data_IF_155476052776
#
_entry.id   IF_155476052776
#
_cell.length_a   1.000
_cell.length_b   1.000
_cell.length_c   1.000
_cell.angle_alpha   90.00
_cell.angle_beta   90.00
_cell.angle_gamma   90.00
#
_symmetry.space_group_name_H-M   'P 1'
#
loop_
_entity.id
_entity.type
_entity.pdbx_description
1 polymer ?
#
# COMPACT_ATOMS: atom_id res chain seq x y z
N UNK A 1 34.05 17.92 50.59
CA UNK A 1 32.91 18.75 49.91
C UNK A 1 33.35 17.28 48.46
N UNK A 2 32.58 16.49 48.51
CA UNK A 2 32.43 15.44 47.26
C UNK A 2 32.06 15.87 45.92
N UNK A 3 32.90 15.93 45.03
CA UNK A 3 32.47 16.12 43.44
C UNK A 3 31.36 15.15 43.04
N UNK A 4 30.27 15.83 42.83
CA UNK A 4 29.39 15.68 41.81
C UNK A 4 30.02 14.75 40.53
N UNK A 5 30.23 13.48 40.41
CA UNK A 5 30.41 13.57 39.16
C UNK A 5 29.20 13.04 38.08
N UNK A 6 29.12 14.06 36.60
CA UNK A 6 27.87 13.98 35.60
C UNK A 6 28.31 12.69 35.16
N UNK A 7 27.61 11.86 35.45
CA UNK A 7 27.31 10.56 34.48
C UNK A 7 26.80 11.34 33.05
N UNK A 8 27.26 11.71 32.22
CA UNK A 8 26.47 11.84 30.83
C UNK A 8 26.13 9.94 30.67
N UNK A 9 25.04 9.37 30.40
CA UNK A 9 24.62 8.37 29.53
C UNK A 9 24.41 8.53 28.31
N UNK A 10 25.54 8.64 26.85
CA UNK A 10 24.96 8.73 25.96
C UNK A 10 23.15 7.84 25.66
N UNK A 11 22.15 8.30 25.17
CA UNK A 11 20.76 8.08 24.74
C UNK A 11 21.69 7.27 23.34
N UNK A 12 21.65 5.95 23.31
CA UNK A 12 21.66 5.59 21.86
C UNK A 12 20.53 5.99 21.65
N UNK A 13 20.19 6.80 20.55
CA UNK A 13 19.08 6.50 19.39
C UNK A 13 19.35 5.47 18.84
N UNK A 14 17.94 4.34 18.97
CA UNK A 14 17.93 3.38 17.82
C UNK A 14 17.81 3.62 16.34
N UNK A 15 18.90 3.11 15.35
CA UNK A 15 19.05 3.62 14.08
C UNK A 15 17.54 3.98 13.75
N UNK A 16 16.74 4.82 13.00
CA UNK A 16 15.55 5.14 12.36
C UNK A 16 15.36 3.56 11.43
N UNK A 17 14.70 3.02 11.63
CA UNK A 17 14.25 1.59 10.44
C UNK A 17 13.97 2.01 9.34
N UNK A 18 15.01 1.59 8.34
CA UNK A 18 14.75 1.93 6.66
C UNK A 18 13.32 1.66 6.48
N UNK A 19 12.53 1.84 5.88
CA UNK A 19 11.45 1.39 5.26
C UNK A 19 10.85 1.87 4.46
N UNK A 20 11.71 2.15 3.57
CA UNK A 20 10.99 3.13 2.27
C UNK A 20 11.85 2.08 0.96
N UNK A 21 11.36 2.26 -0.20
CA UNK A 21 11.38 1.79 -1.29
C UNK A 21 11.60 2.50 -2.82
N UNK A 22 12.43 1.63 -3.50
CA UNK A 22 12.67 2.18 -4.75
C UNK A 22 12.02 1.93 -5.47
N UNK A 23 11.05 2.76 -6.42
CA UNK A 23 9.96 2.56 -7.38
C UNK A 23 10.25 2.29 -8.53
N UNK A 24 10.02 1.88 -9.99
CA UNK A 24 10.24 1.84 -11.20
C UNK A 24 10.31 3.15 -11.74
N UNK A 25 9.62 3.84 -11.46
CA UNK A 25 9.62 5.18 -11.83
C UNK A 25 10.94 6.09 -11.48
N UNK A 26 12.14 5.65 -10.43
CA UNK A 26 12.70 6.21 -9.92
C UNK A 26 12.07 6.89 -8.02
N UNK A 27 11.19 6.78 -8.15
CA UNK A 27 10.67 7.36 -6.94
C UNK A 27 11.31 7.05 -5.68
N UNK A 28 11.23 7.69 -4.25
CA UNK A 28 11.67 7.12 -3.19
C UNK A 28 10.37 6.98 -2.48
N UNK A 29 9.39 5.87 -2.18
CA UNK A 29 8.32 5.88 -1.08
C UNK A 29 8.58 5.33 0.09
N UNK A 30 8.72 6.23 1.06
CA UNK A 30 8.16 6.04 2.67
C UNK A 30 7.24 5.35 2.72
N UNK A 31 7.46 3.89 3.66
CA UNK A 31 6.16 2.88 4.04
C UNK A 31 5.69 3.06 5.08
N UNK A 32 6.11 4.06 5.81
CA UNK A 32 5.82 4.04 7.12
C UNK A 32 4.57 5.49 6.99
N UNK A 33 5.49 6.78 6.40
CA UNK A 33 4.95 7.88 5.97
C UNK A 33 5.07 8.26 4.66
N UNK A 34 4.14 7.60 4.18
CA UNK A 34 3.48 7.56 2.66
C UNK A 34 3.54 9.32 2.01
N UNK A 35 4.20 10.07 1.45
CA UNK A 35 4.05 11.30 0.69
C UNK A 35 2.93 10.92 -0.64
N UNK A 36 1.98 11.66 -1.07
CA UNK A 36 1.12 11.50 -2.02
C UNK A 36 1.95 11.78 -3.21
N UNK A 37 2.86 12.77 -3.37
CA UNK A 37 3.77 13.34 -4.14
C UNK A 37 5.04 12.24 -4.50
N UNK A 38 4.81 10.78 -3.80
CA UNK A 38 6.00 9.99 -4.40
C UNK A 38 5.22 8.52 -5.00
N UNK A 39 3.91 9.16 -5.09
CA UNK A 39 3.14 8.26 -5.91
C UNK A 39 2.89 8.48 -7.24
N UNK A 40 3.15 7.57 -7.76
CA UNK A 40 3.20 7.43 -9.98
C UNK A 40 1.86 6.42 -10.15
N UNK A 41 1.30 6.59 -10.71
CA UNK A 41 0.21 5.63 -11.48
C UNK A 41 0.66 4.89 -12.09
N UNK A 42 1.81 5.09 -12.59
CA UNK A 42 2.18 3.94 -13.60
C UNK A 42 3.15 3.44 -12.27
N UNK A 43 3.33 3.49 -11.59
CA UNK A 43 4.24 2.59 -10.49
C UNK A 43 3.24 1.62 -9.70
N UNK A 44 1.92 2.15 -9.26
CA UNK A 44 0.82 1.32 -8.89
C UNK A 44 0.28 0.16 -10.27
N UNK A 45 0.05 1.04 -11.11
CA UNK A 45 0.12 0.37 -12.33
C UNK A 45 0.72 -1.44 -12.65
N UNK A 46 2.02 -1.05 -12.98
CA UNK A 46 2.72 -2.00 -13.06
C UNK A 46 2.65 -3.08 -11.75
N UNK A 47 2.65 -2.26 -10.46
CA UNK A 47 2.61 -3.03 -9.16
C UNK A 47 1.88 -3.86 -9.48
N UNK A 48 0.81 -3.73 -9.34
CA UNK A 48 -1.25 -4.42 -9.10
C UNK A 48 -1.02 -5.67 -10.53
N UNK A 49 -0.50 -5.12 -11.43
CA UNK A 49 -0.17 -6.03 -12.73
C UNK A 49 0.62 -7.22 -12.18
N UNK A 50 1.25 -6.85 -11.40
CA UNK A 50 2.55 -8.36 -11.02
C UNK A 50 2.34 -8.87 -9.83
N UNK A 51 0.93 -8.49 -9.13
CA UNK A 51 0.64 -9.08 -7.78
C UNK A 51 -0.74 -10.25 -8.09
N UNK A 52 -0.53 -10.94 -7.72
CA UNK A 52 -1.97 -12.49 -7.92
C UNK A 52 -2.44 -12.04 -6.75
N UNK A 53 -4.36 -12.48 -7.27
CA UNK A 53 -4.94 -12.83 -6.03
C UNK A 53 -5.01 -13.91 -5.77
N UNK A 54 -5.39 -14.18 -4.28
CA UNK A 54 -5.06 -15.87 -3.46
C UNK A 54 -3.85 -16.53 -3.92
N UNK A 55 -2.94 -16.01 -3.78
CA UNK A 55 -1.28 -16.51 -3.99
C UNK A 55 -1.21 -17.32 -4.86
N UNK A 56 -1.97 -16.68 -6.39
CA UNK A 56 -2.09 -17.82 -7.48
C UNK A 56 -2.63 -18.69 -7.15
N UNK A 57 -3.07 -19.44 -6.08
CA UNK A 57 -4.12 -20.62 -5.92
C UNK A 57 -5.28 -20.25 -6.92
N UNK A 58 -5.48 -20.31 -8.20
CA UNK A 58 -6.68 -20.36 -9.43
C UNK A 58 -5.77 -21.43 -10.32
N UNK A 59 -7.27 -22.23 -10.90
CA UNK A 59 -7.30 -23.22 -12.11
C UNK A 59 -6.83 -22.25 -13.12
N UNK A 60 -6.01 -22.60 -14.32
CA UNK A 60 -5.60 -22.64 -15.10
C UNK A 60 -4.18 -21.92 -15.22
N UNK A 61 -3.55 -21.56 -16.64
CA UNK A 61 -2.00 -21.36 -16.73
C UNK A 61 -1.66 -20.02 -16.15
N UNK A 62 -2.65 -19.07 -16.17
CA UNK A 62 -2.07 -17.64 -15.55
C UNK A 62 -3.36 -17.46 -13.84
N UNK A 63 -2.27 -16.68 -13.25
CA UNK A 63 -2.84 -15.94 -12.13
C UNK A 63 -4.13 -14.74 -12.36
N UNK A 64 -4.80 -14.56 -11.67
CA UNK A 64 -5.28 -12.96 -11.84
C UNK A 64 -4.88 -12.09 -11.11
N UNK A 65 -4.50 -11.28 -11.55
CA UNK A 65 -3.52 -10.00 -11.21
C UNK A 65 -4.75 -8.78 -10.53
N UNK A 66 -4.17 -8.34 -9.28
CA UNK A 66 -4.42 -7.32 -8.66
C UNK A 66 -5.40 -6.66 -9.34
N UNK A 67 -4.59 -5.85 -10.42
CA UNK A 67 -4.82 -4.77 -11.60
C UNK A 67 -6.13 -5.45 -12.51
N UNK A 68 -6.10 -6.47 -13.41
CA UNK A 68 -7.55 -7.26 -13.59
C UNK A 68 -8.72 -7.04 -12.82
N UNK A 69 -8.31 -7.37 -11.54
CA UNK A 69 -9.52 -7.37 -10.40
C UNK A 69 -9.88 -6.04 -10.08
N UNK A 70 -9.37 -5.02 -10.23
CA UNK A 70 -9.09 -3.59 -9.83
C UNK A 70 -10.18 -3.34 -11.37
N UNK A 71 -9.99 -3.19 -12.52
CA UNK A 71 -10.59 -2.82 -13.14
C UNK A 71 -12.08 -3.21 -13.47
N UNK A 72 -12.30 -4.85 -13.07
CA UNK A 72 -13.28 -5.75 -13.31
C UNK A 72 -14.58 -4.78 -12.00
N UNK A 73 -14.24 -4.49 -10.93
CA UNK A 73 -14.17 -4.03 -9.88
C UNK A 73 -15.22 -2.67 -10.49
N UNK A 74 -14.16 -1.97 -10.85
CA UNK A 74 -14.93 -0.31 -11.70
C UNK A 74 -15.70 -0.74 -13.04
N UNK A 75 -15.82 -1.88 -13.40
CA UNK A 75 -16.59 -2.11 -14.68
C UNK A 75 -17.91 -2.20 -14.02
N UNK A 76 -18.42 -3.22 -12.70
CA UNK A 76 -19.13 -3.81 -12.52
C UNK A 76 -19.99 -2.75 -11.74
N UNK A 77 -19.43 -1.74 -10.91
CA UNK A 77 -19.98 -0.38 -10.35
C UNK A 77 -20.21 0.52 -11.55
N UNK A 78 -19.78 0.37 -12.51
CA UNK A 78 -20.15 1.25 -13.63
C UNK A 78 -21.55 0.88 -14.24
N UNK A 79 -21.58 -0.15 -13.95
CA UNK A 79 -22.88 -0.97 -14.62
C UNK A 79 -24.04 -0.80 -13.60
N UNK A 80 -23.77 -1.40 -12.19
CA UNK A 80 -24.56 -1.50 -11.69
C UNK A 80 -24.87 -0.19 -11.13
N UNK A 81 -24.03 1.03 -11.12
CA UNK A 81 -24.76 2.59 -10.44
C UNK A 81 -24.48 3.56 -12.23
N UNK A 82 -24.92 3.34 -13.14
CA UNK A 82 -24.68 4.12 -14.34
C UNK A 82 -24.08 5.86 -13.64
N UNK A 83 -24.75 6.38 -13.02
CA UNK A 83 -25.17 7.66 -12.89
C UNK A 83 -23.90 7.91 -12.02
N UNK A 84 -23.38 6.69 -11.38
CA UNK A 84 -22.09 7.08 -10.02
C UNK A 84 -21.13 8.15 -10.58
N UNK A 85 -21.01 9.31 -10.28
CA UNK A 85 -20.25 9.85 -9.96
C UNK A 85 -18.41 9.36 -10.24
N UNK A 86 -17.70 10.50 -10.95
CA UNK A 86 -16.31 9.58 -11.72
C UNK A 86 -15.45 9.43 -10.77
N UNK A 87 -15.58 10.01 -9.35
CA UNK A 87 -14.78 10.35 -7.59
C UNK A 87 -14.92 8.74 -7.34
N UNK A 88 -15.49 8.73 -7.20
CA UNK A 88 -16.44 6.96 -6.90
C UNK A 88 -16.04 5.91 -7.99
N UNK A 89 -16.30 5.83 -8.91
CA UNK A 89 -15.44 5.53 -9.79
C UNK A 89 -14.11 4.79 -9.77
N UNK A 90 -13.61 6.09 -9.78
CA UNK A 90 -11.72 6.01 -9.20
C UNK A 90 -11.76 5.77 -8.11
N UNK A 91 -13.02 5.50 -7.27
CA UNK A 91 -12.39 5.31 -5.83
C UNK A 91 -12.41 3.63 -5.82
N UNK A 92 -13.01 3.01 -6.31
CA UNK A 92 -13.56 1.72 -6.77
C UNK A 92 -12.40 1.01 -7.27
N UNK A 93 -11.87 1.43 -8.52
CA UNK A 93 -11.01 1.05 -9.10
C UNK A 93 -9.19 0.97 -8.32
N UNK A 94 -9.26 2.58 -7.67
CA UNK A 94 -8.28 2.31 -6.59
C UNK A 94 -8.33 1.48 -5.39
N UNK A 95 -9.43 0.81 -5.14
CA UNK A 95 -9.38 0.57 -3.46
C UNK A 95 -8.48 -0.40 -3.24
N UNK A 96 -8.08 -1.40 -3.84
CA UNK A 96 -6.38 -2.56 -3.20
C UNK A 96 -5.55 -1.85 -3.78
N UNK A 97 -5.19 -0.41 -4.01
CA UNK A 97 -3.82 0.83 -4.85
C UNK A 97 -3.11 0.18 -3.89
N UNK A 98 -2.91 0.09 -2.33
CA UNK A 98 -1.87 -0.18 -1.40
C UNK A 98 -1.25 -1.35 -1.58
N UNK A 99 -1.96 -2.56 -2.57
CA UNK A 99 -1.41 -3.81 -2.80
C UNK A 99 -0.29 -3.80 -3.59
N UNK A 100 0.32 -2.20 -4.65
CA UNK A 100 1.28 -2.73 -5.15
C UNK A 100 2.62 -2.53 -4.50
N UNK A 101 2.59 -2.10 -3.09
CA UNK A 101 3.38 -2.27 -2.42
C UNK A 101 3.87 -3.36 -0.93
N UNK A 102 2.52 -3.70 -0.76
CA UNK A 102 2.48 -4.62 0.37
C UNK A 102 1.90 -5.64 -0.17
N UNK A 103 1.49 -6.29 -1.33
CA UNK A 103 1.20 -7.36 -1.71
C UNK A 103 -0.52 -7.67 -1.72
N UNK A 104 -0.95 -8.72 -2.22
CA UNK A 104 -2.63 -8.92 -1.75
C UNK A 104 -2.39 -10.13 -0.69
N UNK A 105 -2.57 -10.13 0.79
CA UNK A 105 -2.65 -10.62 1.47
C UNK A 105 -3.95 -11.59 1.42
N UNK A 106 -4.23 -12.67 1.50
CA UNK A 106 -4.93 -13.23 2.16
C UNK A 106 -5.98 -12.79 3.50
N UNK A 107 -6.93 -12.99 3.67
CA UNK A 107 -7.74 -12.58 5.17
C UNK A 107 -7.10 -13.49 6.37
N UNK A 108 -7.18 -14.54 6.11
CA UNK A 108 -6.04 -15.36 7.38
C UNK A 108 -5.05 -15.08 7.61
N UNK A 109 -4.11 -14.48 6.91
CA UNK A 109 -2.89 -13.73 6.77
C UNK A 109 -3.24 -12.56 7.77
N UNK A 110 -4.30 -11.87 7.03
CA UNK A 110 -4.00 -10.56 7.81
C UNK A 110 -4.64 -10.16 9.14
N UNK A 111 -5.28 -11.43 9.52
CA UNK A 111 -5.25 -12.03 10.80
C UNK A 111 -4.95 -12.33 11.72
N UNK A 112 -3.54 -12.75 11.27
CA UNK A 112 -2.43 -13.69 11.88
C UNK A 112 -1.18 -12.20 12.20
N UNK A 113 -1.45 -11.64 11.04
CA UNK A 113 -0.40 -10.29 11.62
C UNK A 113 -0.95 -9.01 12.61
N UNK A 114 -2.40 -8.80 13.26
CA UNK A 114 -2.67 -8.26 13.71
C UNK A 114 -2.74 -6.82 13.46
N UNK A 115 -3.34 -5.65 14.27
CA UNK A 115 -3.45 -4.40 13.39
C UNK A 115 -2.45 -3.74 13.06
N UNK A 116 -1.52 -4.18 13.42
CA UNK A 116 -0.11 -2.80 12.67
C UNK A 116 -0.10 -3.02 11.23
N UNK A 117 -0.49 -3.97 10.62
CA UNK A 117 -0.62 -4.38 9.43
C UNK A 117 -1.45 -3.38 8.61
N UNK A 118 -2.91 -3.09 9.14
CA UNK A 118 -4.11 -2.39 8.57
C UNK A 118 -3.39 -0.41 8.78
N UNK A 119 -2.02 -0.59 9.50
CA UNK A 119 -2.10 0.97 9.78
C UNK A 119 -0.73 1.23 8.78
N UNK A 120 -0.21 0.84 8.21
CA UNK A 120 0.56 1.05 7.37
C UNK A 120 -0.57 0.78 5.63
N UNK A 121 -1.49 -0.04 5.51
CA UNK A 121 -2.14 0.36 4.40
C UNK A 121 -3.15 1.27 4.21
N UNK A 122 -3.69 1.88 5.88
CA UNK A 122 -4.43 3.12 5.53
C UNK A 122 -4.09 4.10 5.12
N UNK A 123 -2.46 4.41 5.77
CA UNK A 123 -1.38 5.45 5.29
C UNK A 123 -1.55 5.77 3.78
N UNK A 124 -1.17 4.47 3.30
CA UNK A 124 -0.94 4.17 1.80
C UNK A 124 -2.58 4.69 1.07
N UNK A 125 -3.03 4.27 1.12
CA UNK A 125 -4.60 4.22 1.11
C UNK A 125 -4.93 5.79 1.19
N UNK A 126 -4.38 6.85 2.25
CA UNK A 126 -4.93 7.82 2.50
C UNK A 126 -4.15 8.71 1.36
N UNK A 127 -2.90 8.40 1.40
CA UNK A 127 -1.74 9.32 0.40
C UNK A 127 -2.30 8.95 -0.99
N UNK A 128 -2.60 7.59 -1.40
CA UNK A 128 -3.22 7.55 -2.92
C UNK A 128 -4.35 8.74 -2.92
N UNK A 129 -5.54 7.98 -1.98
CA UNK A 129 -6.57 9.47 -2.54
C UNK A 129 -6.45 10.60 -2.47
N UNK A 130 -5.28 10.72 -1.76
CA UNK A 130 -4.76 12.54 -1.49
C UNK A 130 -4.45 12.64 -3.04
N UNK A 131 -3.89 11.89 -3.80
CA UNK A 131 -2.73 11.99 -4.72
C UNK A 131 -3.90 12.39 -5.91
N UNK A 132 -4.79 11.47 -6.45
CA UNK A 132 -5.52 11.06 -7.28
C UNK A 132 -7.30 11.30 -6.63
#
# INVERSE_FOLDING_TARGET
MPKKQNSFTPTTRAPAMRAWQRMLSGRRLDILSPSPLDIEIEDVAHGLARVTRWNGQTKGTYGLSVAQHSVLVEQILSRNAPKLAQKWRLAGLLHDAPEYVIGDMITPFKAALGPQYRHIEVRLQEAIHIRF
#
